data_IF_740837486024
#
_entry.id   IF_740837486024
#
_cell.length_a   1.000
_cell.length_b   1.000
_cell.length_c   1.000
_cell.angle_alpha   90.00
_cell.angle_beta   90.00
_cell.angle_gamma   90.00
#
_symmetry.space_group_name_H-M   'P 1'
#
loop_
_entity.id
_entity.type
_entity.pdbx_description
1 polymer ?
#
# COMPACT_ATOMS: atom_id res chain seq x y z
N UNK A 1 -9.64 10.70 -9.43
CA UNK A 1 -9.93 11.58 -10.98
C UNK A 1 -11.46 11.64 -11.70
N UNK A 2 -11.77 13.01 -12.13
CA UNK A 2 -13.60 12.71 -12.62
C UNK A 2 -14.33 11.41 -12.42
N UNK A 3 -13.50 10.27 -13.04
CA UNK A 3 -13.67 9.39 -13.80
C UNK A 3 -14.26 8.60 -13.13
N UNK A 4 -13.53 8.19 -11.32
CA UNK A 4 -14.04 7.63 -10.53
C UNK A 4 -14.86 8.32 -9.67
N UNK A 5 -14.98 9.61 -9.30
CA UNK A 5 -16.56 10.22 -8.73
C UNK A 5 -17.41 10.10 -9.47
N UNK A 6 -17.41 9.69 -11.22
CA UNK A 6 -18.46 9.25 -11.49
C UNK A 6 -18.79 8.11 -11.43
N UNK A 7 -17.98 7.10 -10.94
CA UNK A 7 -18.44 5.57 -10.74
C UNK A 7 -17.98 5.24 -9.41
N UNK A 8 -18.05 5.95 -8.57
CA UNK A 8 -17.75 5.76 -7.03
C UNK A 8 -18.80 6.76 -6.07
N UNK A 9 -19.41 6.57 -5.49
CA UNK A 9 -19.70 7.18 -4.02
C UNK A 9 -18.83 8.48 -3.71
N UNK A 10 -18.20 9.29 -4.06
CA UNK A 10 -17.37 10.67 -3.28
C UNK A 10 -18.14 10.48 -2.03
N UNK A 11 -16.68 10.55 -0.90
CA UNK A 11 -17.66 10.77 0.44
C UNK A 11 -17.41 12.05 0.56
N UNK A 12 -19.16 12.41 1.05
CA UNK A 12 -19.32 14.17 1.79
C UNK A 12 -18.52 14.33 3.18
N UNK A 13 -18.16 13.57 3.78
CA UNK A 13 -17.95 13.66 5.26
C UNK A 13 -16.38 13.54 5.13
N UNK A 14 -15.62 14.05 4.34
CA UNK A 14 -14.10 13.87 4.49
C UNK A 14 -13.64 16.24 4.97
N UNK A 15 -12.48 15.84 5.96
CA UNK A 15 -11.92 17.21 5.63
C UNK A 15 -11.56 18.06 4.77
N UNK A 16 -11.11 17.03 3.53
CA UNK A 16 -10.70 17.39 2.11
C UNK A 16 -10.73 16.75 1.30
N UNK A 17 -11.11 17.09 0.27
CA UNK A 17 -11.38 16.34 -1.21
C UNK A 17 -10.94 16.77 -2.50
N UNK A 18 -9.88 16.34 -2.82
CA UNK A 18 -9.06 17.09 -3.95
C UNK A 18 -9.09 15.81 -5.34
N UNK A 19 -10.29 16.64 -6.16
CA UNK A 19 -9.99 15.99 -7.21
C UNK A 19 -9.06 16.62 -8.59
N UNK A 20 -8.57 15.59 -8.90
CA UNK A 20 -7.23 15.61 -10.33
C UNK A 20 -7.53 15.16 -11.30
N UNK A 21 -6.81 15.17 -12.40
CA UNK A 21 -7.45 15.15 -13.73
C UNK A 21 -6.92 13.53 -13.96
N UNK A 22 -5.96 13.06 -13.30
CA UNK A 22 -5.52 11.28 -13.98
C UNK A 22 -5.31 10.90 -12.90
N UNK A 23 -4.79 9.08 -12.83
CA UNK A 23 -4.70 8.50 -12.09
C UNK A 23 -3.24 8.62 -11.78
N UNK A 24 -2.42 8.61 -12.37
CA UNK A 24 -1.08 9.30 -11.45
C UNK A 24 -1.02 10.57 -10.77
N UNK A 25 -1.59 11.20 -11.47
CA UNK A 25 -1.92 12.10 -10.16
C UNK A 25 -2.19 11.96 -9.00
N UNK A 26 -3.35 11.04 -9.16
CA UNK A 26 -4.00 10.97 -7.62
C UNK A 26 -3.15 10.20 -7.07
N UNK A 27 -2.23 9.34 -7.55
CA UNK A 27 -1.35 8.70 -6.71
C UNK A 27 0.14 9.23 -6.22
N UNK A 28 0.08 9.99 -6.96
CA UNK A 28 1.54 10.96 -6.75
C UNK A 28 0.96 11.98 -5.59
N UNK A 29 -0.19 12.93 -5.23
CA UNK A 29 -0.56 12.91 -4.21
C UNK A 29 -0.65 12.29 -2.97
N UNK A 30 -1.29 11.36 -3.24
CA UNK A 30 -1.36 10.09 -2.49
C UNK A 30 -0.21 10.21 -1.59
N UNK A 31 1.05 9.90 -2.53
CA UNK A 31 2.29 9.41 -1.87
C UNK A 31 3.11 10.89 -0.97
N UNK A 32 2.85 12.11 -2.02
CA UNK A 32 2.89 12.99 -1.18
C UNK A 32 2.40 13.54 0.10
N UNK A 33 1.45 13.30 0.43
CA UNK A 33 0.20 13.69 1.11
C UNK A 33 0.90 12.06 2.51
N UNK A 34 1.22 11.19 2.62
CA UNK A 34 1.66 10.06 3.09
C UNK A 34 2.83 9.77 3.65
N UNK A 35 2.81 9.76 5.23
CA UNK A 35 4.10 9.24 6.18
C UNK A 35 4.22 7.61 5.61
N UNK A 36 3.37 7.32 5.58
CA UNK A 36 3.00 5.69 5.45
C UNK A 36 2.02 5.22 4.92
N UNK A 37 2.20 3.78 4.59
CA UNK A 37 1.02 3.09 3.68
C UNK A 37 0.71 2.04 4.34
N UNK A 38 -0.19 1.73 3.98
CA UNK A 38 -1.15 0.50 4.62
C UNK A 38 -2.09 -0.09 3.34
N UNK A 39 -1.54 -1.13 3.14
CA UNK A 39 -2.89 -2.18 2.32
C UNK A 39 -3.32 -2.50 3.58
N UNK A 40 -5.01 -2.93 3.39
CA UNK A 40 -6.11 -3.62 3.77
C UNK A 40 -6.62 -3.86 2.92
N UNK A 41 -7.85 -5.15 3.04
CA UNK A 41 -8.15 -6.08 2.11
C UNK A 41 -9.36 -5.46 0.62
N UNK A 42 -8.80 -6.07 -0.15
CA UNK A 42 -8.76 -5.22 -1.43
C UNK A 42 -8.94 -5.87 -2.68
N UNK A 43 -9.08 -5.58 -3.94
CA UNK A 43 -9.41 -5.70 -5.46
C UNK A 43 -7.87 -5.41 -5.81
N UNK A 44 -7.93 -5.47 -7.37
CA UNK A 44 -7.03 -4.79 -8.30
C UNK A 44 -6.57 -3.20 -8.12
N UNK A 45 -7.48 -2.36 -8.09
CA UNK A 45 -6.90 -1.46 -7.44
C UNK A 45 -5.90 -0.91 -5.77
N UNK A 46 -6.26 -1.73 -5.08
CA UNK A 46 -5.51 -2.29 -4.05
C UNK A 46 -3.56 -2.43 -4.13
N UNK A 47 -4.02 -3.57 -5.14
CA UNK A 47 -2.74 -3.70 -5.60
C UNK A 47 -1.95 -3.36 -6.56
N UNK A 48 -2.65 -3.06 -7.52
CA UNK A 48 -1.76 -1.92 -8.36
C UNK A 48 -0.80 -0.56 -7.19
N UNK A 49 -1.91 0.04 -6.76
CA UNK A 49 -1.34 0.99 -5.17
C UNK A 49 0.14 0.34 -4.63
N UNK A 50 -0.61 -0.41 -4.26
CA UNK A 50 0.44 -1.35 -2.87
C UNK A 50 2.23 -1.71 -3.94
N UNK A 51 1.66 -2.67 -5.14
CA UNK A 51 3.07 -3.07 -6.14
C UNK A 51 3.90 -1.48 -6.30
N UNK A 52 2.97 -0.67 -6.70
CA UNK A 52 3.84 0.40 -7.55
C UNK A 52 5.20 1.54 -6.06
N UNK A 53 4.15 1.18 -4.67
CA UNK A 53 4.98 1.80 -3.85
C UNK A 53 5.98 0.71 -2.95
N UNK A 54 5.81 -0.22 -3.02
CA UNK A 54 6.90 -1.28 -3.14
C UNK A 54 7.56 -1.30 -4.12
N UNK A 55 7.58 -0.78 -5.26
CA UNK A 55 8.53 -0.68 -6.46
C UNK A 55 9.21 1.01 -6.14
N UNK A 56 8.60 1.53 -6.06
CA UNK A 56 9.34 2.71 -5.53
C UNK A 56 10.45 2.64 -4.13
N UNK A 57 10.12 1.59 -3.11
CA UNK A 57 10.99 2.06 -2.57
C UNK A 57 12.05 0.93 -3.10
N UNK A 58 12.00 0.18 -3.52
CA UNK A 58 12.99 -1.02 -4.07
C UNK A 58 13.83 -0.04 -5.21
N UNK A 59 13.70 1.01 -5.56
CA UNK A 59 14.47 2.48 -6.62
C UNK A 59 14.79 3.25 -5.78
N UNK A 60 14.34 2.72 -4.40
CA UNK A 60 15.33 3.88 -3.15
C UNK A 60 14.97 5.89 -3.31
N UNK A 61 13.47 5.72 -3.79
CA UNK A 61 12.73 6.79 -4.15
C UNK A 61 11.80 7.58 -2.61
N UNK A 62 12.26 6.31 -1.93
CA UNK A 62 11.99 6.82 -0.29
C UNK A 62 11.76 5.97 0.77
N UNK A 63 11.96 5.97 1.77
CA UNK A 63 11.70 5.20 2.87
C UNK A 63 11.05 5.33 3.86
N UNK A 64 9.79 5.22 3.31
CA UNK A 64 8.36 5.71 4.24
C UNK A 64 7.63 3.89 4.70
N UNK A 65 7.42 3.56 5.39
CA UNK A 65 7.30 2.41 5.99
C UNK A 65 6.29 1.91 5.07
N UNK A 66 5.97 0.40 4.65
CA UNK A 66 4.79 -0.16 3.95
C UNK A 66 3.88 -1.40 4.56
N UNK A 67 2.84 -2.05 4.98
CA UNK A 67 2.07 -2.37 5.78
C UNK A 67 1.53 -2.76 4.98
N UNK A 68 1.10 -4.39 4.92
CA UNK A 68 0.12 -5.16 4.48
C UNK A 68 -0.65 -5.99 6.05
N UNK A 69 -2.10 -5.08 6.04
CA UNK A 69 -2.94 -5.69 7.01
C UNK A 69 -3.45 -7.23 6.64
N UNK A 70 -2.83 -8.20 6.86
CA UNK A 70 -3.56 -9.60 6.15
C UNK A 70 -4.45 -9.88 7.18
N UNK A 71 -5.63 -9.37 7.32
CA UNK A 71 -6.84 -9.81 8.06
C UNK A 71 -7.45 -10.88 7.82
N UNK A 72 -7.81 -11.67 8.82
CA UNK A 72 -7.81 -12.97 8.74
C UNK A 72 -7.40 -14.31 7.03
N UNK A 73 -5.89 -13.31 6.79
CA UNK A 73 -5.51 -14.01 6.42
C UNK A 73 -5.83 -13.82 4.72
N UNK A 74 -6.42 -12.75 4.29
CA UNK A 74 -6.62 -12.07 3.33
C UNK A 74 -5.54 -12.59 1.67
N UNK A 75 -4.59 -12.09 2.74
CA UNK A 75 -3.39 -11.68 1.75
C UNK A 75 -2.14 -12.89 1.41
N UNK A 76 -2.96 -13.57 2.41
CA UNK A 76 -1.85 -15.08 2.38
C UNK A 76 -0.89 -15.28 1.80
N UNK A 77 -1.85 -15.88 0.26
CA UNK A 77 -1.91 -16.44 -0.86
C UNK A 77 -0.95 -15.36 -1.87
N UNK A 78 -0.94 -13.89 -1.56
CA UNK A 78 0.02 -12.64 -2.27
C UNK A 78 1.15 -12.93 -1.41
N UNK A 79 1.14 -13.19 -0.30
CA UNK A 79 2.21 -13.01 0.13
C UNK A 79 3.56 -14.61 0.05
N UNK A 80 2.60 -15.78 0.05
CA UNK A 80 3.42 -16.61 -0.46
C UNK A 80 3.95 -16.61 -1.72
N UNK A 81 3.15 -15.84 -2.99
CA UNK A 81 3.70 -15.57 -4.56
C UNK A 81 5.17 -14.90 -3.77
N UNK A 82 4.75 -14.10 -3.35
CA UNK A 82 6.49 -13.01 -2.98
C UNK A 82 7.22 -13.85 -2.58
N UNK A 83 7.08 -14.49 -1.52
CA UNK A 83 8.14 -15.59 -0.66
C UNK A 83 8.69 -16.48 -2.01
N UNK A 84 7.86 -17.10 -3.18
CA UNK A 84 7.96 -18.12 -4.20
C UNK A 84 9.27 -17.30 -5.22
N UNK A 85 8.47 -16.06 -5.49
CA UNK A 85 8.98 -15.31 -6.20
C UNK A 85 10.91 -14.85 -5.47
N UNK A 86 10.89 -14.79 -4.18
CA UNK A 86 12.31 -14.61 -3.96
C UNK A 86 13.21 -16.10 -4.02
N UNK A 87 11.94 -17.21 -3.62
CA UNK A 87 13.02 -18.44 -3.82
C UNK A 87 13.49 -18.00 -5.56
N UNK A 88 12.71 -18.13 -6.17
CA UNK A 88 13.28 -18.14 -7.54
C UNK A 88 14.21 -16.59 -8.06
N UNK A 89 14.79 -16.07 -7.54
CA UNK A 89 15.63 -15.24 -7.62
C UNK A 89 14.67 -13.86 -7.84
N UNK A 90 13.83 -13.77 -8.51
CA UNK A 90 12.86 -12.61 -8.45
C UNK A 90 12.58 -11.27 -7.82
N UNK A 91 12.84 -11.47 -6.77
CA UNK A 91 12.88 -10.35 -5.31
C UNK A 91 13.87 -11.10 -4.29
N UNK A 92 14.80 -9.84 -4.08
CA UNK A 92 15.80 -10.40 -3.39
C UNK A 92 14.83 -10.22 -1.65
N UNK A 93 16.34 -10.86 -0.88
CA UNK A 93 15.47 -10.70 0.91
C UNK A 93 15.51 -9.37 0.98
N UNK A 94 15.93 -8.48 0.92
CA UNK A 94 16.24 -6.71 1.12
C UNK A 94 15.07 -5.88 0.68
N UNK A 95 14.09 -6.52 -1.11
CA UNK A 95 12.86 -5.92 -1.48
C UNK A 95 12.00 -6.90 -0.64
N UNK A 96 11.73 -7.96 -0.22
CA UNK A 96 10.53 -8.98 0.43
C UNK A 96 10.56 -8.27 1.96
N UNK A 97 12.17 -7.89 2.77
CA UNK A 97 11.76 -7.07 3.71
C UNK A 97 11.16 -5.60 3.65
N UNK A 98 10.75 -4.95 2.81
CA UNK A 98 10.27 -3.78 2.60
C UNK A 98 8.89 -3.79 2.86
N UNK A 99 8.20 -4.86 3.00
CA UNK A 99 6.64 -5.04 3.54
C UNK A 99 6.80 -5.47 4.77
N UNK A 100 6.07 -5.03 5.75
CA UNK A 100 5.85 -5.31 7.14
C UNK A 100 4.30 -6.09 7.01
N UNK A 101 4.23 -7.36 7.34
CA UNK A 101 2.99 -8.00 7.86
C UNK A 101 2.57 -8.04 8.71
N UNK A 102 1.45 -7.67 8.95
CA UNK A 102 0.34 -7.39 10.56
C UNK A 102 -0.82 -8.06 10.70
N UNK A 103 -1.31 -8.80 11.37
CA UNK A 103 -2.77 -9.67 11.33
C UNK A 103 -3.89 -8.94 12.17
N UNK A 104 -3.26 -7.55 12.69
CA UNK A 104 -4.59 -7.09 13.41
C UNK A 104 -4.10 -5.44 13.58
N UNK A 105 -5.24 -4.88 13.36
CA UNK A 105 -4.76 -3.18 13.77
C UNK A 105 -3.87 -2.93 15.02
N UNK A 106 -3.99 -3.18 16.17
CA UNK A 106 -3.53 -3.24 17.36
C UNK A 106 -1.98 -3.32 17.02
N UNK A 107 -1.51 -4.55 15.97
CA UNK A 107 -0.34 -4.83 16.34
C UNK A 107 0.36 -3.59 15.19
N UNK A 108 -0.79 -3.73 13.78
CA UNK A 108 -0.37 -2.30 13.32
C UNK A 108 0.23 -0.87 14.19
N UNK A 109 -1.27 -0.35 14.92
CA UNK A 109 -0.79 0.67 16.04
C UNK A 109 0.24 0.58 16.70
N UNK A 110 0.66 -0.61 17.27
CA UNK A 110 1.98 -0.87 18.06
C UNK A 110 3.32 -0.48 17.58
N UNK A 111 3.33 -1.42 16.30
CA UNK A 111 4.10 -1.77 15.88
C UNK A 111 4.45 0.20 14.80
N UNK A 112 3.46 0.86 14.26
CA UNK A 112 3.64 2.42 14.10
C UNK A 112 4.11 3.41 15.19
N UNK A 113 3.82 3.08 16.68
CA UNK A 113 4.59 4.09 17.65
C UNK A 113 5.93 3.83 17.88
N UNK A 114 6.54 2.58 17.35
CA UNK A 114 8.44 2.48 17.77
C UNK A 114 8.82 3.41 16.60
N UNK A 115 8.21 3.47 15.19
CA UNK A 115 9.01 4.08 14.02
C UNK A 115 8.79 5.60 14.34
N UNK A 116 8.02 6.16 14.22
CA UNK A 116 7.06 7.85 15.09
C UNK A 116 7.80 8.10 16.44
#
# INVERSE_FOLDING_TARGET
>A
PQSLIDWEVGHKGLTKLEVVDTMHKRKELMYDYSDVFVAIPGGFGTLDELCEIITWAQLKYHLKPIYVLNFNGFFTSMLDHFKNAHEEGFISKEHLDLVRVVDTVDEFLASLKEIL
#
